data_IF_188888676636
#
_entry.id   IF_188888676636
#
_cell.length_a   1.000
_cell.length_b   1.000
_cell.length_c   1.000
_cell.angle_alpha   90.00
_cell.angle_beta   90.00
_cell.angle_gamma   90.00
#
_symmetry.space_group_name_H-M   'P 1'
#
loop_
_entity.id
_entity.type
_entity.pdbx_description
1 polymer ?
#
# COMPACT_ATOMS: atom_id res chain seq x y z
N UNK A 1 -13.54 -8.69 -30.81
CA UNK A 1 -13.75 -9.15 -29.58
C UNK A 1 -13.46 -10.32 -29.72
N UNK A 2 -12.18 -10.96 -29.16
CA UNK A 2 -12.02 -12.25 -29.06
C UNK A 2 -13.58 -13.30 -29.03
N UNK A 3 -13.21 -14.55 -29.90
CA UNK A 3 -14.31 -14.97 -29.88
C UNK A 3 -14.49 -15.77 -28.45
N UNK A 4 -15.68 -16.21 -27.98
CA UNK A 4 -15.95 -16.65 -27.14
C UNK A 4 -15.56 -18.27 -26.55
N UNK A 5 -15.00 -18.19 -25.85
CA UNK A 5 -14.19 -20.19 -25.96
C UNK A 5 -15.12 -20.97 -25.14
N UNK A 6 -16.29 -21.91 -25.59
CA UNK A 6 -17.05 -22.92 -24.80
C UNK A 6 -16.21 -24.53 -24.75
N UNK A 7 -16.32 -24.85 -23.27
CA UNK A 7 -16.02 -26.18 -23.81
C UNK A 7 -17.43 -26.90 -23.06
N UNK A 8 -17.78 -28.04 -23.95
CA UNK A 8 -19.32 -28.92 -23.82
C UNK A 8 -18.59 -30.08 -23.29
N UNK A 9 -18.49 -30.61 -22.40
CA UNK A 9 -18.66 -31.99 -21.54
C UNK A 9 -19.86 -32.99 -21.44
N UNK A 10 -20.18 -33.81 -21.83
CA UNK A 10 -20.83 -34.95 -21.86
C UNK A 10 -20.53 -36.29 -22.63
N UNK A 11 -20.71 -37.65 -21.68
CA UNK A 11 -20.44 -38.82 -22.49
C UNK A 11 -21.11 -39.19 -23.51
N UNK A 12 -22.31 -39.10 -24.00
CA UNK A 12 -22.93 -39.00 -25.06
C UNK A 12 -22.13 -38.39 -26.35
N UNK A 13 -21.63 -38.76 -27.33
CA UNK A 13 -20.99 -37.95 -28.47
C UNK A 13 -22.40 -37.82 -29.48
N UNK A 14 -23.22 -38.01 -29.30
CA UNK A 14 -24.72 -37.08 -29.75
C UNK A 14 -25.29 -36.18 -29.15
N UNK A 15 -25.17 -36.18 -27.39
CA UNK A 15 -25.31 -34.65 -26.68
C UNK A 15 -24.01 -33.84 -27.18
N UNK A 16 -22.99 -34.31 -27.36
CA UNK A 16 -21.71 -32.95 -27.48
C UNK A 16 -22.31 -32.59 -28.79
N UNK A 17 -22.34 -33.05 -29.81
CA UNK A 17 -22.78 -32.78 -31.38
C UNK A 17 -23.54 -32.01 -31.71
N UNK A 18 -24.92 -32.43 -30.86
CA UNK A 18 -26.44 -31.66 -30.73
C UNK A 18 -26.38 -30.44 -30.27
N UNK A 19 -25.17 -29.92 -29.05
CA UNK A 19 -24.57 -28.71 -28.18
C UNK A 19 -23.79 -27.87 -29.19
N UNK A 20 -23.06 -28.57 -29.69
CA UNK A 20 -22.34 -27.95 -30.50
C UNK A 20 -22.59 -27.09 -32.09
N UNK A 21 -23.42 -28.14 -32.92
CA UNK A 21 -24.48 -27.37 -33.86
C UNK A 21 -25.25 -26.15 -32.88
N UNK A 22 -26.31 -26.36 -31.58
CA UNK A 22 -26.94 -25.55 -31.11
C UNK A 22 -26.26 -23.87 -31.03
N UNK A 23 -25.13 -24.13 -30.30
CA UNK A 23 -23.98 -23.19 -30.09
C UNK A 23 -23.48 -22.17 -31.26
N UNK A 24 -23.27 -22.97 -32.71
CA UNK A 24 -23.12 -22.83 -33.50
C UNK A 24 -24.39 -21.77 -34.20
N UNK A 25 -25.40 -22.28 -34.31
CA UNK A 25 -26.65 -21.36 -34.42
C UNK A 25 -26.48 -20.09 -33.74
N UNK A 26 -26.11 -20.10 -32.88
CA UNK A 26 -26.05 -18.89 -31.72
C UNK A 26 -24.70 -18.03 -32.12
N UNK A 27 -23.82 -18.46 -33.01
CA UNK A 27 -22.80 -17.33 -33.27
C UNK A 27 -21.70 -18.15 -32.59
N UNK A 28 -21.73 -19.49 -31.71
CA UNK A 28 -20.66 -19.70 -30.62
C UNK A 28 -19.69 -20.87 -31.32
N UNK A 29 -18.68 -20.38 -32.06
CA UNK A 29 -18.17 -20.95 -33.52
C UNK A 29 -16.36 -21.89 -32.02
N UNK A 30 -16.28 -21.27 -31.37
CA UNK A 30 -15.02 -22.05 -30.37
C UNK A 30 -15.35 -22.53 -29.78
N UNK A 31 -15.87 -23.77 -29.72
CA UNK A 31 -16.37 -24.90 -29.18
C UNK A 31 -15.48 -26.22 -28.82
N UNK A 32 -14.69 -26.58 -27.68
CA UNK A 32 -13.85 -27.34 -27.44
C UNK A 32 -14.90 -28.30 -26.86
N UNK A 33 -14.56 -29.86 -27.27
CA UNK A 33 -15.44 -30.90 -26.64
C UNK A 33 -14.67 -31.84 -25.88
N UNK A 34 -15.04 -32.44 -24.63
CA UNK A 34 -14.49 -33.61 -23.21
C UNK A 34 -15.90 -34.47 -23.63
N UNK A 35 -15.13 -35.65 -23.12
CA UNK A 35 -16.07 -36.54 -23.35
C UNK A 35 -16.55 -37.04 -21.78
N UNK A 36 -15.74 -36.83 -20.29
CA UNK A 36 -15.64 -37.58 -19.43
C UNK A 36 -14.90 -36.24 -18.32
N UNK A 37 -15.06 -35.82 -17.09
CA UNK A 37 -14.70 -35.25 -16.28
C UNK A 37 -13.24 -35.18 -16.28
N UNK A 38 -12.57 -35.97 -16.45
CA UNK A 38 -11.02 -36.19 -16.60
C UNK A 38 -10.28 -35.08 -17.76
N UNK A 39 -11.10 -35.66 -19.04
CA UNK A 39 -10.66 -34.60 -20.39
C UNK A 39 -10.91 -33.05 -20.27
N UNK A 40 -12.27 -33.01 -19.33
CA UNK A 40 -12.72 -31.31 -19.06
C UNK A 40 -11.47 -30.53 -18.10
N UNK A 41 -11.17 -31.37 -17.13
CA UNK A 41 -9.92 -30.86 -16.21
C UNK A 41 -8.79 -30.78 -17.30
N UNK A 42 -8.40 -31.43 -17.86
CA UNK A 42 -6.95 -31.49 -18.99
C UNK A 42 -7.26 -30.16 -19.70
N UNK A 43 -8.47 -29.81 -20.08
CA UNK A 43 -8.69 -29.03 -20.99
C UNK A 43 -8.94 -27.53 -20.62
N UNK A 44 -9.20 -27.57 -19.48
CA UNK A 44 -9.55 -26.61 -18.72
C UNK A 44 -8.12 -25.91 -18.15
N UNK A 45 -6.96 -27.08 -18.00
CA UNK A 45 -5.64 -26.31 -17.16
C UNK A 45 -4.76 -25.91 -18.54
N UNK A 46 -5.43 -26.36 -19.99
CA UNK A 46 -4.78 -26.22 -21.13
C UNK A 46 -4.85 -25.13 -21.79
N UNK A 47 -6.01 -24.42 -21.75
CA UNK A 47 -6.39 -23.09 -22.06
C UNK A 47 -8.03 -22.54 -21.59
N UNK A 48 -7.97 -21.41 -20.87
CA UNK A 48 -9.00 -20.78 -20.83
C UNK A 48 -10.17 -20.80 -21.36
N UNK A 49 -11.81 -20.75 -20.88
CA UNK A 49 -12.72 -20.80 -21.04
C UNK A 49 -13.65 -19.92 -20.47
N UNK A 50 -14.73 -19.43 -21.33
CA UNK A 50 -15.30 -18.28 -20.82
C UNK A 50 -16.81 -19.13 -20.14
N UNK A 51 -17.15 -20.41 -20.65
CA UNK A 51 -18.05 -21.02 -19.94
C UNK A 51 -17.75 -22.79 -20.60
N UNK A 52 -18.42 -23.11 -19.22
CA UNK A 52 -18.21 -25.12 -19.44
C UNK A 52 -19.84 -25.28 -19.43
N UNK A 53 -20.08 -26.10 -20.51
CA UNK A 53 -21.54 -26.92 -20.41
C UNK A 53 -21.34 -28.69 -19.81
N UNK A 54 -21.58 -28.49 -18.59
CA UNK A 54 -21.22 -30.05 -17.96
C UNK A 54 -22.08 -30.77 -17.58
N UNK A 55 -22.34 -32.06 -18.17
CA UNK A 55 -23.18 -32.94 -17.62
C UNK A 55 -22.67 -33.69 -16.62
N UNK A 56 -23.69 -34.10 -15.56
CA UNK A 56 -23.76 -34.46 -14.42
C UNK A 56 -23.21 -36.03 -14.38
N UNK A 57 -24.02 -37.04 -15.41
CA UNK A 57 -23.89 -38.13 -15.31
C UNK A 57 -22.54 -38.61 -16.36
N UNK A 58 -21.15 -38.86 -15.99
CA UNK A 58 -20.47 -38.99 -17.02
C UNK A 58 -19.59 -40.63 -15.89
N UNK A 59 -19.02 -41.42 -17.09
CA UNK A 59 -17.75 -42.22 -16.29
C UNK A 59 -16.71 -41.63 -16.27
N UNK A 60 -16.10 -42.54 -15.28
CA UNK A 60 -14.16 -41.76 -14.73
C UNK A 60 -14.59 -40.58 -13.77
N UNK A 61 -14.48 -39.71 -14.18
CA UNK A 61 -15.43 -38.52 -13.24
C UNK A 61 -16.28 -37.55 -14.11
N UNK A 62 -17.48 -38.09 -12.47
CA UNK A 62 -18.54 -37.04 -13.18
C UNK A 62 -18.77 -36.16 -12.58
N UNK A 63 -19.80 -35.10 -13.25
CA UNK A 63 -20.15 -33.91 -13.07
C UNK A 63 -19.92 -32.63 -11.86
N UNK A 64 -19.84 -33.81 -10.92
CA UNK A 64 -19.94 -33.36 -9.43
C UNK A 64 -18.32 -33.18 -8.83
N UNK A 65 -18.03 -33.95 -9.31
CA UNK A 65 -16.36 -34.70 -8.86
C UNK A 65 -15.83 -33.13 -9.73
N UNK A 66 -16.05 -33.24 -10.67
CA UNK A 66 -15.37 -31.92 -11.54
C UNK A 66 -15.47 -30.58 -10.94
N UNK A 67 -16.49 -30.08 -10.66
CA UNK A 67 -17.10 -29.25 -9.73
C UNK A 67 -16.27 -28.93 -8.29
N UNK A 68 -16.03 -29.63 -7.68
CA UNK A 68 -15.43 -29.87 -6.34
C UNK A 68 -13.67 -29.97 -6.62
N UNK A 69 -13.32 -30.47 -7.83
CA UNK A 69 -12.13 -30.12 -8.02
C UNK A 69 -11.64 -28.87 -8.37
N UNK A 70 -12.50 -28.36 -9.52
CA UNK A 70 -12.62 -26.75 -9.84
C UNK A 70 -12.55 -25.68 -8.33
N UNK A 71 -13.35 -26.19 -7.27
CA UNK A 71 -13.66 -25.27 -6.28
C UNK A 71 -12.34 -25.22 -5.27
N UNK A 72 -10.90 -26.04 -5.69
CA UNK A 72 -10.30 -26.34 -4.93
C UNK A 72 -8.76 -25.30 -5.27
N UNK A 73 -9.28 -24.86 -6.85
CA UNK A 73 -8.27 -23.85 -7.39
C UNK A 73 -9.75 -22.80 -7.82
N UNK A 74 -10.06 -21.78 -7.49
CA UNK A 74 -11.86 -21.02 -7.54
C UNK A 74 -10.68 -19.69 -8.62
N UNK A 75 -9.84 -19.58 -8.36
CA UNK A 75 -8.60 -18.04 -9.37
C UNK A 75 -9.25 -18.92 -10.72
N UNK A 76 -8.79 -20.23 -11.54
CA UNK A 76 -8.72 -20.17 -12.92
C UNK A 76 -9.90 -20.62 -13.42
N UNK A 77 -10.61 -21.17 -12.29
CA UNK A 77 -12.11 -22.19 -12.74
C UNK A 77 -12.98 -21.11 -13.22
N UNK A 78 -13.35 -22.12 -14.75
CA UNK A 78 -14.37 -21.39 -15.98
C UNK A 78 -15.92 -21.22 -15.22
N UNK A 79 -16.53 -20.17 -15.50
CA UNK A 79 -18.35 -20.26 -15.20
C UNK A 79 -18.41 -21.82 -15.72
N UNK A 80 -19.41 -22.72 -14.78
CA UNK A 80 -19.99 -23.79 -15.33
C UNK A 80 -21.29 -23.63 -15.06
N UNK A 81 -22.24 -24.27 -16.40
CA UNK A 81 -23.36 -24.67 -16.58
C UNK A 81 -23.48 -25.87 -16.46
N UNK A 82 -24.36 -25.99 -15.32
CA UNK A 82 -24.60 -27.96 -15.53
C UNK A 82 -25.91 -28.31 -16.17
N UNK A 83 -25.80 -29.42 -16.71
CA UNK A 83 -26.83 -30.20 -17.65
C UNK A 83 -27.22 -31.21 -17.00
N UNK A 84 -28.61 -31.45 -17.05
CA UNK A 84 -29.14 -32.37 -15.86
C UNK A 84 -30.08 -33.07 -16.22
N UNK A 85 -30.81 -34.23 -15.99
CA UNK A 85 -32.33 -34.61 -15.61
C UNK A 85 -33.34 -33.89 -15.19
N UNK A 86 -34.03 -33.50 -14.95
CA UNK A 86 -35.20 -32.73 -14.45
C UNK A 86 -35.67 -33.30 -13.25
N UNK A 87 -35.29 -34.54 -12.92
CA UNK A 87 -35.54 -35.21 -11.67
C UNK A 87 -34.96 -35.33 -10.52
N UNK A 88 -33.32 -34.89 -11.08
CA UNK A 88 -32.07 -34.94 -9.89
C UNK A 88 -31.92 -33.66 -8.99
N UNK A 89 -32.92 -32.81 -8.64
CA UNK A 89 -33.18 -31.17 -7.90
C UNK A 89 -32.24 -31.54 -6.77
N UNK A 90 -32.01 -32.86 -5.94
CA UNK A 90 -30.79 -32.85 -5.26
C UNK A 90 -29.85 -32.46 -5.70
N UNK A 91 -28.85 -33.07 -7.01
CA UNK A 91 -28.01 -33.16 -7.26
C UNK A 91 -27.22 -31.52 -7.99
N UNK A 92 -28.81 -31.24 -8.38
CA UNK A 92 -28.65 -29.66 -8.68
C UNK A 92 -28.20 -28.48 -7.47
N UNK A 93 -29.28 -29.01 -6.87
CA UNK A 93 -28.57 -28.02 -5.17
C UNK A 93 -27.47 -27.93 -5.25
N UNK A 94 -26.50 -29.30 -5.22
CA UNK A 94 -25.41 -29.99 -4.58
C UNK A 94 -24.57 -29.09 -5.89
N UNK A 95 -24.92 -28.92 -6.71
CA UNK A 95 -23.97 -28.05 -7.89
C UNK A 95 -23.70 -26.59 -7.76
N UNK A 96 -25.11 -25.91 -7.45
CA UNK A 96 -24.60 -24.67 -7.07
C UNK A 96 -23.75 -24.57 -5.47
N UNK A 97 -23.97 -24.82 -4.57
CA UNK A 97 -23.05 -25.18 -3.52
C UNK A 97 -21.80 -25.32 -3.72
N UNK A 98 -21.59 -26.11 -4.65
CA UNK A 98 -20.61 -26.29 -4.88
C UNK A 98 -19.89 -25.32 -6.07
N UNK A 99 -20.82 -24.21 -6.65
CA UNK A 99 -20.23 -23.03 -7.30
C UNK A 99 -20.66 -23.00 -8.64
N UNK A 100 -21.52 -23.96 -9.25
CA UNK A 100 -22.47 -24.05 -10.52
C UNK A 100 -22.81 -22.24 -10.32
N UNK A 101 -22.58 -22.12 -11.85
CA UNK A 101 -23.28 -20.27 -11.77
C UNK A 101 -24.69 -20.92 -12.11
N UNK A 102 -25.32 -21.82 -12.87
CA UNK A 102 -26.61 -21.99 -13.75
C UNK A 102 -26.64 -23.50 -13.43
N UNK A 103 -27.76 -24.07 -14.30
CA UNK A 103 -28.43 -24.96 -14.56
C UNK A 103 -28.93 -25.64 -15.94
N UNK A 104 -28.99 -26.14 -16.48
CA UNK A 104 -30.20 -26.46 -17.66
C UNK A 104 -30.76 -28.09 -17.75
N UNK A 105 -31.86 -28.03 -17.76
CA UNK A 105 -32.23 -29.44 -18.04
C UNK A 105 -31.73 -30.13 -19.44
N UNK A 106 -31.59 -31.66 -19.19
CA UNK A 106 -31.29 -31.98 -20.91
C UNK A 106 -32.79 -31.68 -22.21
N UNK A 107 -33.66 -31.61 -21.85
CA UNK A 107 -35.12 -31.23 -22.44
C UNK A 107 -34.81 -29.99 -22.19
N UNK A 108 -33.97 -29.30 -22.37
CA UNK A 108 -34.30 -27.48 -22.81
C UNK A 108 -34.29 -27.31 -24.11
N UNK A 109 -35.25 -25.75 -24.54
CA UNK A 109 -35.58 -25.20 -25.65
C UNK A 109 -34.15 -24.39 -25.99
N UNK A 110 -34.09 -24.10 -27.42
CA UNK A 110 -32.59 -23.27 -27.66
C UNK A 110 -32.62 -21.87 -27.16
N UNK A 111 -34.18 -21.47 -26.58
CA UNK A 111 -34.20 -20.06 -26.17
C UNK A 111 -33.50 -19.62 -24.97
N UNK A 112 -33.67 -21.29 -24.39
CA UNK A 112 -33.55 -21.44 -22.51
C UNK A 112 -32.13 -21.41 -22.29
N UNK A 113 -30.95 -22.42 -23.38
CA UNK A 113 -29.99 -22.26 -23.99
C UNK A 113 -29.47 -20.89 -24.22
N UNK A 114 -29.86 -20.41 -24.52
CA UNK A 114 -29.28 -18.72 -25.20
C UNK A 114 -29.72 -17.85 -23.86
N UNK A 115 -30.47 -17.70 -23.41
CA UNK A 115 -30.96 -16.83 -21.74
C UNK A 115 -30.17 -17.46 -20.65
N UNK A 116 -29.51 -18.90 -20.79
CA UNK A 116 -28.86 -18.49 -19.89
C UNK A 116 -27.35 -18.85 -20.09
N UNK A 117 -26.80 -18.94 -20.97
CA UNK A 117 -25.83 -18.74 -21.74
C UNK A 117 -25.22 -17.53 -21.52
N UNK A 118 -26.25 -16.62 -22.60
CA UNK A 118 -25.67 -15.46 -22.17
C UNK A 118 -25.92 -14.55 -21.12
N UNK A 119 -26.66 -14.87 -19.91
CA UNK A 119 -26.36 -14.40 -18.18
C UNK A 119 -24.95 -14.99 -17.98
N UNK A 120 -24.86 -16.11 -18.04
CA UNK A 120 -23.05 -16.41 -17.56
C UNK A 120 -22.15 -15.63 -18.35
N UNK A 121 -22.42 -15.71 -19.71
CA UNK A 121 -21.43 -14.83 -20.37
C UNK A 121 -20.98 -13.66 -20.27
N UNK A 122 -22.22 -13.17 -19.68
CA UNK A 122 -22.44 -11.46 -19.23
C UNK A 122 -21.87 -11.46 -17.72
N UNK A 123 -22.08 -12.22 -17.19
CA UNK A 123 -21.61 -12.42 -15.73
C UNK A 123 -20.13 -11.85 -15.71
N UNK A 124 -19.76 -13.01 -16.12
CA UNK A 124 -17.99 -12.98 -16.57
C UNK A 124 -17.57 -12.07 -16.99
N UNK A 125 -18.05 -11.77 -18.13
CA UNK A 125 -17.62 -10.12 -19.13
C UNK A 125 -17.42 -9.13 -18.22
N UNK A 126 -18.40 -9.20 -17.01
CA UNK A 126 -18.59 -7.99 -15.95
C UNK A 126 -17.23 -7.99 -14.58
N UNK A 127 -17.09 -9.52 -14.56
CA UNK A 127 -16.10 -9.70 -13.73
C UNK A 127 -14.63 -9.53 -14.33
N UNK A 128 -14.42 -10.02 -15.59
CA UNK A 128 -12.99 -10.10 -15.79
C UNK A 128 -12.75 -7.69 -15.70
N UNK A 129 -13.87 -7.47 -16.67
CA UNK A 129 -13.81 -6.11 -16.86
C UNK A 129 -13.01 -5.10 -15.36
N UNK A 130 -14.14 -5.61 -14.59
CA UNK A 130 -13.78 -5.27 -12.90
C UNK A 130 -12.24 -5.67 -12.76
N UNK A 131 -11.92 -6.43 -12.46
CA UNK A 131 -10.81 -7.28 -12.11
C UNK A 131 -9.78 -6.71 -13.37
N UNK A 132 -10.00 -6.47 -14.39
CA UNK A 132 -8.74 -5.08 -15.28
C UNK A 132 -8.87 -3.89 -14.81
N UNK A 133 -9.85 -3.43 -14.61
CA UNK A 133 -10.34 -2.03 -13.76
C UNK A 133 -9.30 -1.92 -12.40
N UNK A 134 -9.50 -2.80 -11.62
CA UNK A 134 -9.00 -2.79 -10.34
C UNK A 134 -7.81 -2.55 -10.09
N UNK A 135 -7.18 -4.17 -11.53
CA UNK A 135 -5.31 -4.26 -11.82
C UNK A 135 -4.86 -2.88 -12.21
N UNK A 136 -5.38 -2.22 -13.02
CA UNK A 136 -4.71 -0.99 -13.67
C UNK A 136 -4.70 0.32 -12.97
N UNK A 137 -5.89 0.38 -12.03
CA UNK A 137 -5.71 1.25 -10.28
C UNK A 137 -4.78 0.92 -9.61
N UNK A 138 -4.39 -0.69 -9.37
CA UNK A 138 -3.26 -0.72 -8.67
C UNK A 138 -1.76 -0.35 -9.24
N UNK A 139 -2.09 -0.49 -10.59
CA UNK A 139 -0.43 -0.19 -11.29
C UNK A 139 -0.40 0.96 -11.12
N UNK A 140 -1.65 2.02 -11.26
CA UNK A 140 -1.12 3.43 -11.50
C UNK A 140 -0.87 3.94 -9.94
N UNK A 141 -1.52 3.68 -8.81
CA UNK A 141 -1.19 3.60 -8.01
C UNK A 141 0.10 3.51 -6.97
N UNK A 142 0.96 2.10 -7.50
CA UNK A 142 2.59 1.77 -6.95
C UNK A 142 3.22 3.05 -8.24
N UNK A 143 2.60 3.25 -9.46
CA UNK A 143 3.64 4.21 -9.92
C UNK A 143 3.40 5.60 -9.18
N UNK A 144 2.50 5.73 -8.57
CA UNK A 144 2.26 7.14 -7.96
C UNK A 144 3.14 7.12 -6.39
N UNK A 145 3.41 5.72 -5.91
CA UNK A 145 4.27 5.69 -4.43
C UNK A 145 5.67 5.45 -4.76
N UNK A 146 5.60 4.94 -6.34
CA UNK A 146 7.55 4.69 -6.73
C UNK A 146 7.60 6.63 -6.90
N UNK A 147 7.13 7.33 -7.37
CA UNK A 147 7.21 8.44 -7.97
C UNK A 147 7.42 9.55 -6.12
N UNK A 148 6.49 9.28 -5.66
CA UNK A 148 6.61 10.06 -4.22
C UNK A 148 7.69 9.12 -3.38
N UNK A 149 7.89 8.28 -3.27
CA UNK A 149 9.15 7.28 -2.77
C UNK A 149 10.78 7.91 -3.19
N UNK A 150 10.58 7.98 -4.52
CA UNK A 150 11.91 8.48 -5.13
C UNK A 150 12.12 10.40 -4.74
N UNK A 151 11.33 10.81 -4.11
CA UNK A 151 11.21 12.40 -3.68
C UNK A 151 12.41 12.85 -2.10
N UNK A 152 12.26 11.56 -1.80
CA UNK A 152 12.71 11.79 -0.32
C UNK A 152 14.33 11.02 -0.84
N UNK A 153 15.24 11.54 -0.08
CA UNK A 153 16.69 11.06 -0.06
C UNK A 153 16.78 9.82 0.66
N UNK A 154 17.34 9.28 -0.60
CA UNK A 154 17.94 7.57 -0.10
C UNK A 154 19.54 7.37 -0.20
N UNK A 155 20.33 7.84 -0.73
CA UNK A 155 21.46 8.20 -0.43
C UNK A 155 22.49 9.22 0.75
N UNK A 156 22.18 8.69 1.81
CA UNK A 156 22.77 9.16 2.89
C UNK A 156 24.14 9.39 3.00
N UNK A 157 25.06 8.22 2.54
CA UNK A 157 26.32 8.55 2.40
C UNK A 157 27.22 9.46 1.83
N UNK A 158 26.16 9.79 0.54
CA UNK A 158 26.74 11.41 -0.30
C UNK A 158 25.86 12.58 0.38
N UNK A 159 25.33 12.29 1.32
CA UNK A 159 24.65 13.69 2.36
C UNK A 159 25.28 13.65 3.34
N UNK A 160 25.61 12.96 4.51
CA UNK A 160 25.82 12.68 5.44
C UNK A 160 27.00 13.87 5.38
N UNK A 161 27.68 14.75 6.25
CA UNK A 161 29.38 15.25 6.48
C UNK A 161 30.10 14.24 7.13
N UNK A 162 31.31 14.51 6.66
CA UNK A 162 32.11 13.13 7.50
C UNK A 162 32.18 13.72 9.34
N UNK A 163 31.85 13.14 10.24
CA UNK A 163 31.91 12.84 11.38
C UNK A 163 29.93 12.70 12.21
N UNK A 164 29.15 12.77 10.83
CA UNK A 164 27.65 12.58 10.75
C UNK A 164 27.58 11.48 10.03
N UNK A 165 26.72 10.32 10.50
CA UNK A 165 26.03 9.16 9.77
C UNK A 165 24.62 9.04 10.44
N UNK A 166 23.95 8.87 9.49
CA UNK A 166 22.33 9.12 8.47
C UNK A 166 21.85 7.80 8.38
N UNK A 167 20.56 7.56 8.84
CA UNK A 167 19.59 6.21 8.13
C UNK A 167 18.11 6.96 8.39
N UNK A 168 16.79 6.57 7.45
CA UNK A 168 15.95 7.04 7.75
C UNK A 168 15.42 5.92 6.82
N UNK A 169 13.96 5.66 7.26
CA UNK A 169 12.89 4.57 6.82
C UNK A 169 11.28 5.35 7.20
N UNK A 170 10.70 5.38 5.43
CA UNK A 170 9.14 5.73 5.18
C UNK A 170 8.37 4.43 5.10
N UNK A 171 7.48 4.32 5.43
CA UNK A 171 6.48 2.74 5.28
C UNK A 171 4.92 3.81 5.07
N UNK A 172 4.30 4.05 3.89
CA UNK A 172 3.55 4.50 3.75
C UNK A 172 2.13 3.21 3.89
N UNK A 173 1.14 3.91 5.02
CA UNK A 173 0.21 3.29 5.15
C UNK A 173 -0.81 2.80 3.83
N UNK A 174 -1.08 3.41 2.90
CA UNK A 174 -1.50 3.51 1.86
C UNK A 174 -0.55 3.55 0.79
N UNK A 175 -0.71 3.53 -0.50
CA UNK A 175 -0.09 3.54 -1.89
C UNK A 175 0.60 4.82 -2.10
N UNK A 176 0.00 5.68 -1.31
CA UNK A 176 0.56 7.18 -1.45
C UNK A 176 0.49 7.82 0.21
N UNK A 177 1.17 8.15 0.80
CA UNK A 177 1.31 8.73 2.08
C UNK A 177 1.47 10.37 1.95
N UNK A 178 1.20 10.90 3.31
CA UNK A 178 1.35 12.31 3.65
C UNK A 178 2.41 12.44 4.61
N UNK A 179 3.42 11.46 5.07
CA UNK A 179 4.65 11.93 5.46
C UNK A 179 6.36 12.38 4.57
N UNK A 180 7.02 12.60 5.09
CA UNK A 180 8.23 13.01 4.89
C UNK A 180 9.53 13.19 5.56
N UNK A 181 10.31 12.61 5.03
CA UNK A 181 11.58 13.14 5.77
C UNK A 181 12.68 13.85 4.99
N UNK A 182 13.40 14.63 5.20
CA UNK A 182 14.04 15.68 4.24
C UNK A 182 16.10 15.35 5.36
N UNK A 183 17.20 15.03 4.41
CA UNK A 183 18.35 15.00 4.47
C UNK A 183 19.15 16.02 3.39
N UNK A 184 19.61 16.87 3.67
CA UNK A 184 20.15 18.03 2.68
C UNK A 184 21.84 18.66 3.14
N UNK A 185 22.53 17.98 2.58
CA UNK A 185 23.95 18.83 3.19
C UNK A 185 23.98 20.76 2.70
N UNK A 186 23.94 21.58 3.69
CA UNK A 186 24.34 22.80 3.32
C UNK A 186 25.75 23.32 2.87
N UNK A 187 25.48 24.01 2.10
CA UNK A 187 26.96 24.94 1.13
C UNK A 187 27.63 25.36 2.97
N UNK A 188 27.55 25.54 3.94
CA UNK A 188 28.48 25.80 4.83
C UNK A 188 28.47 24.34 5.24
N UNK A 189 28.91 23.57 4.63
CA UNK A 189 29.11 21.83 5.51
C UNK A 189 28.16 21.59 6.58
N UNK A 190 27.24 22.27 6.86
CA UNK A 190 26.25 21.43 7.82
C UNK A 190 25.12 20.79 6.74
N UNK A 191 24.16 20.50 7.82
CA UNK A 191 23.32 19.24 7.58
C UNK A 191 21.65 19.49 7.81
N UNK A 192 20.89 19.36 6.95
CA UNK A 192 19.40 20.12 7.05
C UNK A 192 18.67 18.58 7.10
N UNK A 193 17.96 18.31 8.22
CA UNK A 193 17.44 17.30 8.31
C UNK A 193 15.82 17.66 8.91
N UNK A 194 14.70 16.73 8.32
CA UNK A 194 13.27 17.46 8.51
C UNK A 194 12.24 15.46 8.49
N UNK A 195 12.11 15.97 9.62
CA UNK A 195 10.49 14.80 9.41
C UNK A 195 9.68 15.72 9.76
N UNK A 196 8.36 15.31 8.67
CA UNK A 196 7.21 15.97 8.87
C UNK A 196 5.84 15.60 8.25
N UNK A 197 4.87 15.76 8.69
CA UNK A 197 3.34 14.68 8.55
C UNK A 197 2.16 15.49 7.87
N UNK A 198 1.59 15.42 7.13
CA UNK A 198 0.41 16.27 6.21
C UNK A 198 -0.59 15.48 6.78
N UNK A 199 -1.69 16.21 7.01
CA UNK A 199 -2.63 16.17 7.98
C UNK A 199 -3.88 15.34 6.55
N UNK A 200 -4.73 14.06 6.91
CA UNK A 200 -5.17 13.70 5.80
C UNK A 200 -4.43 12.33 5.16
N UNK A 201 -5.08 11.04 4.45
CA UNK A 201 -4.70 10.20 3.57
C UNK A 201 -4.63 10.28 2.09
N UNK A 202 -4.05 9.24 1.59
CA UNK A 202 -3.91 9.31 -0.17
C UNK A 202 -3.24 10.57 -0.62
N UNK A 203 -3.86 10.30 -2.15
CA UNK A 203 -3.02 10.92 -2.91
C UNK A 203 -3.17 12.69 -2.74
N UNK A 204 -4.47 12.86 -2.11
CA UNK A 204 -4.24 14.90 -1.86
C UNK A 204 -3.18 14.98 -0.73
N UNK A 205 -2.89 14.28 0.62
CA UNK A 205 -1.94 14.50 1.47
C UNK A 205 -0.14 14.21 0.78
N UNK A 206 -0.18 13.16 -0.03
CA UNK A 206 1.22 12.90 -0.94
C UNK A 206 1.55 14.43 -1.81
N UNK A 207 0.66 15.13 -2.68
CA UNK A 207 0.61 16.31 -3.44
C UNK A 207 1.06 17.35 -2.09
N UNK A 208 0.52 17.31 -1.09
CA UNK A 208 0.81 18.38 -0.30
C UNK A 208 2.32 17.98 0.33
N UNK A 209 2.43 16.50 0.50
CA UNK A 209 3.73 16.21 0.59
C UNK A 209 5.02 17.13 -0.56
N UNK A 210 4.47 16.38 -1.23
CA UNK A 210 5.53 16.95 -2.41
C UNK A 210 5.34 18.54 -2.28
N UNK A 211 4.45 19.34 -1.98
CA UNK A 211 4.54 20.75 -2.04
C UNK A 211 5.54 21.07 -0.66
N UNK A 212 5.17 20.60 0.17
CA UNK A 212 5.68 20.59 1.55
C UNK A 212 7.30 20.28 1.17
N UNK A 213 7.97 19.72 0.62
CA UNK A 213 9.02 19.22 0.26
C UNK A 213 10.05 20.23 -0.28
N UNK A 214 8.92 20.67 -1.01
CA UNK A 214 9.51 21.19 -2.19
C UNK A 214 9.97 23.03 -1.71
N UNK A 215 9.14 23.29 -0.92
CA UNK A 215 9.32 24.46 -0.42
C UNK A 215 10.00 24.71 0.58
N UNK A 216 11.09 23.90 1.57
CA UNK A 216 11.65 23.65 2.77
C UNK A 216 12.98 23.47 2.23
N UNK A 217 12.76 22.61 1.05
CA UNK A 217 14.13 23.07 -0.07
C UNK A 217 14.20 24.24 -0.41
N UNK A 218 13.59 24.95 -1.00
CA UNK A 218 13.70 26.36 -1.49
C UNK A 218 14.08 27.17 -0.54
N UNK A 219 13.33 27.20 0.48
CA UNK A 219 13.64 27.91 1.62
C UNK A 219 14.74 27.73 2.25
N UNK A 220 15.23 26.78 2.34
CA UNK A 220 16.80 26.49 3.03
C UNK A 220 18.09 27.05 2.17
N UNK A 221 17.46 27.38 0.43
CA UNK A 221 18.24 27.93 -0.26
C UNK A 221 17.96 29.12 -0.32
N UNK A 222 17.38 30.09 0.16
CA UNK A 222 16.61 31.78 0.60
C UNK A 222 17.36 31.74 1.83
N UNK A 223 17.20 31.41 2.76
CA UNK A 223 17.56 31.78 4.24
C UNK A 223 18.96 31.92 3.85
N UNK A 224 19.52 33.28 4.01
CA UNK A 224 20.60 33.34 4.26
C UNK A 224 21.78 32.85 5.39
N UNK A 225 23.18 32.44 5.04
CA UNK A 225 23.97 32.13 6.05
C UNK A 225 24.52 30.68 5.88
N UNK A 226 25.32 29.63 6.20
CA UNK A 226 26.02 28.89 5.89
C UNK A 226 25.40 27.81 6.76
N UNK A 227 24.40 27.90 7.93
CA UNK A 227 23.80 27.43 8.53
C UNK A 227 22.31 27.88 8.84
N UNK A 228 21.30 28.08 7.97
CA UNK A 228 20.43 28.92 7.99
C UNK A 228 19.49 28.17 9.32
N UNK A 229 18.66 29.45 9.85
CA UNK A 229 17.61 29.26 10.81
C UNK A 229 16.51 28.47 10.27
N UNK A 230 16.16 27.09 11.17
CA UNK A 230 14.89 26.54 10.79
C UNK A 230 13.66 27.25 10.98
N UNK A 231 13.82 27.94 11.93
CA UNK A 231 12.11 28.79 11.80
C UNK A 231 12.16 29.65 10.99
N UNK A 232 13.51 30.38 10.07
CA UNK A 232 13.21 31.12 8.94
C UNK A 232 12.53 30.17 7.84
N UNK A 233 12.95 28.87 7.83
CA UNK A 233 12.86 27.84 6.41
C UNK A 233 11.55 27.92 6.86
N UNK A 234 11.00 27.69 8.07
CA UNK A 234 9.68 27.14 8.10
C UNK A 234 8.50 28.06 8.17
N UNK A 235 9.21 29.34 8.33
CA UNK A 235 8.48 29.82 8.23
C UNK A 235 7.51 30.87 6.64
N UNK A 236 8.91 30.61 6.05
CA UNK A 236 8.84 30.22 4.41
C UNK A 236 7.95 29.75 3.70
N UNK A 237 8.91 27.82 4.32
CA UNK A 237 7.26 26.89 3.87
C UNK A 237 5.79 27.20 4.46
N UNK A 238 5.55 27.71 5.71
CA UNK A 238 4.70 28.05 6.19
C UNK A 238 3.28 29.32 5.06
N UNK A 239 4.27 30.20 4.50
CA UNK A 239 3.68 31.23 3.61
C UNK A 239 3.24 30.50 2.20
N UNK A 240 3.93 30.04 1.93
CA UNK A 240 3.66 28.80 0.63
C UNK A 240 2.75 28.10 1.09
N UNK A 241 2.55 27.52 1.86
CA UNK A 241 1.71 25.86 2.45
C UNK A 241 0.26 26.89 2.59
N UNK A 242 0.03 27.83 3.76
CA UNK A 242 -1.03 28.45 3.85
C UNK A 242 -1.41 29.67 2.56
N UNK A 243 -0.72 29.96 1.47
CA UNK A 243 -1.53 30.65 0.66
C UNK A 243 -2.18 29.55 -0.14
N UNK A 244 -3.54 30.09 -0.58
CA UNK A 244 -4.84 28.99 -1.20
C UNK A 244 -5.10 27.70 -0.72
N UNK A 245 -4.86 27.83 0.50
CA UNK A 245 -5.24 26.33 1.47
C UNK A 245 -7.14 26.43 1.93
N UNK A 246 -7.26 26.21 0.63
CA UNK A 246 -9.05 26.11 0.95
C UNK A 246 -9.52 24.68 1.62
N UNK A 247 -8.50 23.86 1.70
CA UNK A 247 -8.87 22.54 2.15
C UNK A 247 -8.03 22.19 3.22
N UNK A 248 -7.68 23.41 4.57
CA UNK A 248 -7.74 23.77 5.63
C UNK A 248 -6.39 22.58 5.82
N UNK A 249 -5.97 21.88 4.70
CA UNK A 249 -4.69 20.83 5.39
C UNK A 249 -3.69 21.70 6.12
N UNK A 250 -2.89 21.04 6.79
CA UNK A 250 -2.06 21.37 7.65
C UNK A 250 -0.53 20.36 7.82
N UNK A 251 0.39 21.04 8.17
CA UNK A 251 2.18 19.68 8.23
C UNK A 251 2.07 19.87 9.15
N UNK A 252 2.35 18.91 10.10
CA UNK A 252 3.47 19.13 11.30
C UNK A 252 4.80 18.59 11.03
N UNK A 253 6.03 20.02 11.37
CA UNK A 253 7.73 19.32 11.24
C UNK A 253 8.27 19.43 12.68
N UNK A 254 9.20 18.60 12.12
CA UNK A 254 10.45 19.18 13.46
C UNK A 254 11.85 19.39 11.90
N UNK A 255 11.79 20.22 12.12
CA UNK A 255 13.63 20.78 11.50
C UNK A 255 14.74 21.28 12.56
N UNK A 256 15.58 20.52 11.89
CA UNK A 256 16.90 20.61 12.38
C UNK A 256 18.24 21.26 11.54
N UNK A 257 18.73 21.86 11.70
CA UNK A 257 20.37 22.77 11.13
C UNK A 257 21.30 22.56 12.14
N UNK A 258 21.82 21.36 11.91
CA UNK A 258 23.17 21.53 12.25
C UNK A 258 24.76 21.37 11.73
N UNK A 259 25.69 21.97 12.36
CA UNK A 259 26.83 21.88 11.38
C UNK A 259 27.83 20.61 12.17
N UNK A 260 28.32 19.59 11.00
CA UNK A 260 28.54 18.49 11.19
C UNK A 260 30.40 18.81 12.14
N UNK A 261 31.09 19.42 11.57
CA UNK A 261 32.28 19.32 12.85
C UNK A 261 31.98 20.01 14.28
N UNK A 262 30.81 21.22 14.35
CA UNK A 262 31.05 21.35 16.13
C UNK A 262 30.12 20.32 16.78
N UNK A 263 29.09 20.25 16.05
CA UNK A 263 27.68 19.81 16.62
C UNK A 263 27.16 20.51 17.04
N UNK A 264 27.47 22.12 17.09
CA UNK A 264 25.88 23.05 17.46
C UNK A 264 24.92 22.90 16.50
N UNK A 265 23.69 23.53 16.57
CA UNK A 265 22.60 23.55 15.31
C UNK A 265 21.51 24.11 16.11
N UNK A 266 20.26 24.33 15.18
CA UNK A 266 19.39 24.57 16.06
C UNK A 266 18.63 23.78 15.36
N UNK A 267 17.05 23.66 16.47
CA UNK A 267 15.53 22.74 16.01
C UNK A 267 14.46 24.30 16.32
N UNK A 268 13.87 23.68 15.26
CA UNK A 268 12.16 23.98 14.85
C UNK A 268 11.47 23.33 15.01
N UNK A 269 10.29 23.00 15.98
CA UNK A 269 9.35 22.04 16.27
C UNK A 269 7.95 22.88 15.52
N UNK A 270 7.03 22.42 14.70
CA UNK A 270 6.05 22.88 14.17
C UNK A 270 4.61 21.93 14.37
N UNK A 271 4.13 21.71 15.77
CA UNK A 271 3.21 20.96 15.18
C UNK A 271 3.30 19.39 15.96
N UNK A 272 5.09 19.23 15.84
CA UNK A 272 5.11 17.50 15.14
C UNK A 272 5.90 17.37 16.90
N UNK A 273 6.12 16.07 16.69
CA UNK A 273 6.74 14.63 18.21
C UNK A 273 8.23 15.26 17.83
N UNK A 274 7.90 15.68 19.31
CA UNK A 274 9.82 15.98 19.69
C UNK A 274 10.76 15.09 19.80
N UNK A 275 11.87 15.42 19.08
CA UNK A 275 12.80 14.08 18.87
C UNK A 275 13.17 13.58 20.43
N UNK A 276 13.96 12.56 19.82
CA UNK A 276 14.58 12.05 21.70
C UNK A 276 16.42 12.35 21.13
N UNK A 277 16.88 12.28 22.28
CA UNK A 277 18.19 12.26 22.18
C UNK A 277 19.16 11.05 22.78
N UNK A 278 20.00 10.58 21.77
CA UNK A 278 20.13 8.94 22.13
C UNK A 278 21.80 9.01 22.95
N UNK A 279 22.09 8.49 23.88
CA UNK A 279 23.27 8.71 24.15
C UNK A 279 23.88 7.28 24.98
N UNK A 280 24.66 7.65 26.07
CA UNK A 280 24.41 6.17 26.90
C UNK A 280 24.17 6.38 28.56
N UNK A 281 22.92 6.69 27.84
CA UNK A 281 22.00 7.30 29.05
C UNK A 281 20.77 6.94 28.58
N UNK A 282 19.30 6.45 29.01
CA UNK A 282 18.22 6.26 28.96
C UNK A 282 17.52 7.32 27.54
N UNK A 283 17.12 6.96 26.49
CA UNK A 283 16.86 8.38 25.40
C UNK A 283 15.97 9.08 26.30
N UNK A 284 15.78 10.35 26.41
CA UNK A 284 15.23 11.34 26.46
C UNK A 284 14.29 12.43 25.67
N UNK A 285 13.41 12.39 25.71
CA UNK A 285 12.62 13.47 24.49
C UNK A 285 13.46 15.20 24.92
N UNK A 286 13.59 15.34 23.66
CA UNK A 286 14.50 16.77 23.48
C UNK A 286 13.18 17.83 24.05
N UNK A 287 13.78 18.74 24.82
CA UNK A 287 12.75 19.78 25.68
C UNK A 287 13.16 21.44 25.46
N UNK A 288 12.20 22.11 26.11
CA UNK A 288 12.76 23.77 25.89
C UNK A 288 11.81 24.13 24.41
N UNK A 289 11.28 23.42 23.84
CA UNK A 289 10.50 23.61 22.56
C UNK A 289 9.28 24.89 22.97
N UNK A 290 8.81 25.94 22.44
CA UNK A 290 7.44 26.47 22.37
C UNK A 290 6.65 25.81 21.49
N UNK A 291 5.67 25.26 22.18
CA UNK A 291 4.37 25.05 21.49
C UNK A 291 3.94 26.01 19.98
N UNK A 292 4.30 25.25 18.80
CA UNK A 292 3.64 26.34 18.12
C UNK A 292 3.30 25.03 17.04
N UNK A 293 2.38 25.98 16.12
CA UNK A 293 1.05 25.64 15.37
C UNK A 293 1.90 24.58 14.45
N UNK A 294 1.07 23.67 13.62
CA UNK A 294 2.13 23.23 12.21
C UNK A 294 1.95 24.27 10.79
N UNK A 295 2.73 23.86 10.03
CA UNK A 295 2.61 25.16 8.88
C UNK A 295 0.85 24.64 7.95
N UNK A 296 0.82 25.92 7.38
CA UNK A 296 -0.53 25.98 6.78
C UNK A 296 -1.57 26.71 7.80
N UNK A 297 -1.49 26.22 9.07
CA UNK A 297 -2.68 26.63 9.92
C UNK A 297 -2.77 27.83 10.22
N UNK A 298 -2.06 28.73 10.04
CA UNK A 298 -1.61 30.04 10.95
C UNK A 298 -1.13 30.16 9.75
N UNK A 299 -1.52 31.56 8.98
CA UNK A 299 -0.68 32.41 7.69
C UNK A 299 0.27 33.24 8.68
N UNK A 300 1.31 33.68 7.88
CA UNK A 300 2.41 34.76 9.12
C UNK A 300 2.70 34.27 10.37
N UNK A 301 2.81 33.11 10.98
CA UNK A 301 3.20 32.56 12.16
C UNK A 301 4.64 32.96 12.17
N UNK A 302 4.89 33.45 12.97
CA UNK A 302 6.47 33.50 13.70
C UNK A 302 7.16 32.69 14.30
N UNK A 303 7.66 31.13 13.74
CA UNK A 303 8.23 30.46 14.26
C UNK A 303 9.50 30.52 14.69
N UNK A 304 9.88 30.26 15.76
CA UNK A 304 10.90 30.15 17.03
C UNK A 304 11.85 29.10 16.74
N UNK A 305 13.06 29.16 16.74
CA UNK A 305 14.19 27.62 17.02
C UNK A 305 15.01 27.69 18.34
N UNK A 306 15.11 26.47 18.73
CA UNK A 306 15.68 26.43 19.93
C UNK A 306 17.23 25.83 19.63
N UNK A 307 18.25 26.51 20.64
CA UNK A 307 19.76 26.10 20.31
C UNK A 307 19.73 24.52 20.50
N UNK A 308 20.52 23.73 19.92
CA UNK A 308 20.83 22.11 19.72
C UNK A 308 22.24 21.91 19.39
N UNK A 309 22.70 21.25 20.84
CA UNK A 309 24.32 21.10 20.79
C UNK A 309 24.12 18.88 20.93
N UNK A 310 24.73 18.69 19.86
CA UNK A 310 25.24 17.05 19.66
C UNK A 310 26.14 16.77 19.99
N UNK A 311 26.92 16.32 20.83
CA UNK A 311 28.02 15.96 21.51
C UNK A 311 28.35 14.75 20.67
N UNK A 312 30.25 14.36 20.24
CA UNK A 312 30.54 12.91 19.54
C UNK A 312 30.08 12.00 20.50
N UNK A 313 29.21 10.85 19.70
CA UNK A 313 28.86 9.94 20.49
C UNK A 313 27.24 10.04 20.20
N UNK A 314 26.71 10.92 20.35
CA UNK A 314 25.17 11.40 20.74
C UNK A 314 24.34 11.53 19.24
N UNK A 315 23.46 10.96 19.21
CA UNK A 315 22.67 10.61 18.19
C UNK A 315 20.85 11.24 18.12
N UNK A 316 20.13 11.67 17.37
CA UNK A 316 18.91 11.82 17.45
C UNK A 316 18.27 10.85 16.85
N UNK A 317 16.93 10.68 17.32
CA UNK A 317 15.34 10.10 16.82
C UNK A 317 14.81 10.88 16.59
N UNK A 318 14.15 10.84 15.03
CA UNK A 318 12.73 11.99 14.65
C UNK A 318 12.24 10.82 14.19
N UNK A 319 10.81 10.67 14.55
CA UNK A 319 10.04 10.11 14.15
C UNK A 319 8.21 10.72 13.91
N UNK A 320 7.52 10.51 12.67
CA UNK A 320 6.02 10.58 12.83
C UNK A 320 5.23 9.98 13.70
N UNK A 321 3.85 10.21 14.13
CA UNK A 321 3.22 9.96 15.04
C UNK A 321 2.62 8.40 14.74
N UNK A 322 2.84 7.84 13.60
CA UNK A 322 2.10 6.68 13.25
C UNK A 322 3.55 5.07 13.93
N UNK A 323 4.62 6.17 14.16
CA UNK A 323 5.18 5.08 14.95
C UNK A 323 4.84 4.66 16.38
N UNK A 324 4.06 5.82 17.00
CA UNK A 324 3.79 5.89 18.96
C UNK A 324 2.31 5.41 18.26
N UNK A 325 1.43 5.87 17.74
CA UNK A 325 0.32 5.44 17.30
C UNK A 325 -0.53 4.38 16.53
N UNK A 326 0.80 3.66 16.24
CA UNK A 326 0.67 2.10 16.20
C UNK A 326 -0.35 1.57 16.27
N UNK A 327 -1.02 0.56 15.66
CA UNK A 327 -2.57 -0.06 16.63
C UNK A 327 -2.58 -1.31 16.62
N UNK A 328 -2.60 -2.56 17.41
CA UNK A 328 -2.67 -3.86 17.16
C UNK A 328 -3.98 -3.99 17.32
N UNK A 329 -4.10 -5.71 16.96
CA UNK A 329 -6.07 -6.10 16.89
C UNK A 329 -7.01 -5.69 17.81
N UNK A 330 -6.60 -5.31 19.23
CA UNK A 330 -7.15 -4.72 20.26
C UNK A 330 -7.16 -3.15 20.33
N UNK A 331 -7.11 -2.59 18.81
CA UNK A 331 -7.20 -1.30 19.16
C UNK A 331 -6.60 -0.01 20.10
N UNK A 332 -5.18 -0.59 20.58
CA UNK A 332 -3.90 -0.44 21.40
C UNK A 332 -3.62 0.29 20.91
N UNK A 333 -2.31 1.69 21.21
CA UNK A 333 -1.33 1.90 21.04
C UNK A 333 0.30 1.69 21.23
N UNK A 334 0.96 1.63 20.32
CA UNK A 334 1.98 0.99 20.55
C UNK A 334 2.59 2.16 21.55
N UNK A 335 2.54 3.46 21.69
CA UNK A 335 2.40 4.19 22.65
C UNK A 335 4.45 4.54 23.37
N UNK A 336 4.59 5.92 23.79
CA UNK A 336 5.79 6.60 24.11
C UNK A 336 6.75 5.41 25.13
N UNK A 337 5.74 4.69 25.72
CA UNK A 337 6.10 3.66 26.64
C UNK A 337 7.26 2.96 26.10
N UNK A 338 6.68 1.93 25.43
CA UNK A 338 7.01 0.96 24.56
C UNK A 338 8.45 1.66 23.80
N UNK A 339 8.22 2.30 22.71
CA UNK A 339 9.47 3.59 22.24
C UNK A 339 10.33 3.60 22.58
N UNK A 340 10.41 3.80 24.04
CA UNK A 340 11.55 4.15 25.16
C UNK A 340 11.92 3.38 25.28
N UNK A 341 11.55 2.25 26.22
CA UNK A 341 12.05 1.05 26.04
C UNK A 341 12.33 0.36 25.73
N UNK A 342 12.45 0.21 23.59
CA UNK A 342 12.88 -0.31 22.32
C UNK A 342 14.44 0.58 22.11
N UNK A 343 13.57 2.07 22.11
CA UNK A 343 15.14 2.82 22.38
C UNK A 343 16.40 2.33 23.69
N UNK A 344 15.64 2.27 24.41
CA UNK A 344 17.27 1.81 25.40
C UNK A 344 18.54 1.09 24.82
N UNK A 345 18.29 -0.13 24.47
CA UNK A 345 19.26 -0.95 24.38
C UNK A 345 20.16 -0.81 22.71
N UNK A 346 19.46 0.12 21.94
CA UNK A 346 19.90 0.29 20.89
C UNK A 346 20.40 1.45 20.62
N UNK A 347 20.43 2.87 21.98
CA UNK A 347 20.54 3.83 22.12
C UNK A 347 21.91 4.50 21.50
N UNK A 348 22.95 3.52 21.48
CA UNK A 348 24.28 4.35 21.22
C UNK A 348 24.76 2.88 19.59
N UNK A 349 23.65 2.28 19.24
CA UNK A 349 23.56 1.30 17.99
C UNK A 349 24.33 2.12 16.78
N UNK A 350 24.37 1.79 15.40
CA UNK A 350 24.48 2.82 14.22
C UNK A 350 22.94 3.39 13.89
N UNK A 351 22.69 4.28 13.43
CA UNK A 351 21.21 4.86 12.71
C UNK A 351 20.70 4.27 12.09
N UNK A 352 20.89 3.02 10.98
CA UNK A 352 20.55 2.15 10.68
C UNK A 352 20.04 0.62 11.32
N UNK A 353 20.73 0.96 12.38
CA UNK A 353 20.48 -0.58 13.24
C UNK A 353 18.82 0.49 14.25
N UNK A 354 19.09 1.31 14.70
CA UNK A 354 17.95 1.75 15.57
C UNK A 354 16.74 2.09 14.45
N UNK A 355 17.18 2.68 12.97
CA UNK A 355 15.67 2.24 12.14
C UNK A 355 15.42 1.09 12.10
N UNK A 356 15.96 -0.12 11.86
CA UNK A 356 15.48 -1.54 12.24
C UNK A 356 15.01 -2.02 13.29
N UNK A 357 15.63 -1.83 13.84
CA UNK A 357 14.74 -1.78 15.28
C UNK A 357 13.56 -1.11 15.83
N UNK A 358 13.57 -0.17 15.52
CA UNK A 358 11.85 -0.03 15.68
C UNK A 358 10.91 -0.24 14.63
N UNK A 359 11.42 -0.12 13.54
CA UNK A 359 10.16 -0.98 12.56
C UNK A 359 9.84 -2.72 12.50
N UNK A 360 10.95 -3.37 13.44
CA UNK A 360 10.64 -4.70 14.04
C UNK A 360 10.18 -4.51 15.37
N UNK A 361 10.08 -4.00 16.10
CA UNK A 361 9.23 -3.56 17.13
C UNK A 361 8.24 -2.96 17.20
N UNK A 362 8.08 -2.12 15.87
CA UNK A 362 6.30 -1.93 15.85
C UNK A 362 5.40 -3.06 14.87
N UNK A 363 5.98 -3.33 13.95
CA UNK A 363 5.50 -4.80 13.42
C UNK A 363 4.92 -5.87 14.15
N UNK A 364 6.13 -6.00 15.02
CA UNK A 364 5.75 -7.58 16.21
C UNK A 364 4.58 -7.12 16.92
N UNK A 365 4.76 -5.68 17.12
CA UNK A 365 3.33 -4.99 18.46
C UNK A 365 2.09 -5.22 17.57
N UNK A 366 2.21 -4.69 16.40
CA UNK A 366 0.90 -4.74 15.38
C UNK A 366 0.62 -6.17 14.97
N UNK A 367 1.49 -7.05 14.88
CA UNK A 367 0.87 -8.48 14.72
C UNK A 367 -0.27 -8.79 13.82
N UNK A 368 0.10 -8.30 12.16
CA UNK A 368 -0.70 -8.81 11.19
C UNK A 368 -1.99 -7.55 10.89
N UNK A 369 -2.11 -7.01 12.43
CA UNK A 369 -2.92 -5.82 11.77
C UNK A 369 -2.84 -4.62 11.03
N UNK A 370 -4.01 -3.98 9.94
CA UNK A 370 -3.55 -3.26 9.16
C UNK A 370 -3.31 -2.06 9.67
N UNK A 371 -2.19 -1.33 8.92
CA UNK A 371 -1.35 -0.28 9.27
C UNK A 371 -2.09 0.86 9.22
N UNK A 372 -2.72 2.20 10.77
CA UNK A 372 -3.40 2.90 10.44
C UNK A 372 -3.18 4.64 9.63
N UNK A 373 -1.44 4.14 10.26
CA UNK A 373 -0.83 5.55 9.73
C UNK A 373 0.43 5.55 9.00
N UNK A 374 0.89 6.55 8.25
CA UNK A 374 2.41 6.91 7.63
C UNK A 374 3.30 6.54 9.09
N UNK A 375 4.47 5.65 9.08
CA UNK A 375 5.71 5.22 9.66
C UNK A 375 6.57 6.14 9.29
N UNK A 376 7.24 7.10 9.81
CA UNK A 376 8.68 7.70 9.50
C UNK A 376 9.34 7.90 10.38
N UNK A 377 10.50 7.14 10.29
CA UNK A 377 11.81 7.60 11.48
C UNK A 377 13.06 8.17 10.76
N UNK A 378 13.62 8.91 11.04
CA UNK A 378 15.07 9.58 10.65
C UNK A 378 16.09 9.16 11.83
N UNK A 379 17.12 8.78 11.94
CA UNK A 379 18.25 9.24 13.20
C UNK A 379 19.42 9.38 12.52
N UNK A 380 19.91 10.34 13.06
CA UNK A 380 20.87 10.97 12.91
C UNK A 380 22.48 10.29 14.26
N UNK A 381 23.87 10.32 13.92
CA UNK A 381 25.02 10.05 15.26
C UNK A 381 25.95 10.86 14.67
N UNK A 382 26.14 11.33 15.53
CA UNK A 382 27.84 12.40 15.72
C UNK A 382 28.72 11.08 16.18
N UNK A 383 29.80 10.90 14.95
CA UNK A 383 31.07 10.52 15.96
C UNK A 383 32.05 10.78 16.12
#
# INVERSE_FOLDING_TARGET
>A
MSEVALLVVDDSSFNRLMLKRRLAEQGYNDVTMANDGVQALAAIAARRFDCVLLDLEMPELDGIGVLERLREDPTHAPPVIVISALTEMQKIVRCIELGAEDYLPKSFDPPLLRARLGAVLEKKRLRDLADERLRLLEAELESARTAQLSLVPRDFATIAPPGLTIAAAMIPARQVGGDLYEAMRLPGGGVLLCVADVSGKGAPAGLTMARTLGAIRAAARLVPGPLPDPAAILAHANADLAADNESQTFVTAALIVLDAATGEGRICVAGHEAPYLLDAEPPRVLAGFARQPPLGAWEGFAYASCALTLAPGQGLFLYSDGVSEAEDSAQSFFGRGRLEAMLAPVALASPAAVVEATLAAVATFVDGAAQTDDITVLVIRRG
#
